data_IF_818559816230
#
_entry.id   IF_818559816230
#
_cell.length_a   1.000
_cell.length_b   1.000
_cell.length_c   1.000
_cell.angle_alpha   90.00
_cell.angle_beta   90.00
_cell.angle_gamma   90.00
#
_symmetry.space_group_name_H-M   'P 1'
#
loop_
_entity.id
_entity.type
_entity.pdbx_description
1 polymer ?
#
# COMPACT_ATOMS: atom_id res chain seq x y z
N UNK A 1 17.01 -13.94 7.67
CA UNK A 1 17.32 -15.57 8.16
C UNK A 1 16.79 -15.60 9.30
N UNK A 2 17.90 -14.80 10.18
CA UNK A 2 17.62 -14.62 11.69
C UNK A 2 16.14 -15.39 12.07
N UNK A 3 14.99 -14.48 11.91
CA UNK A 3 13.55 -14.52 12.41
C UNK A 3 12.90 -16.01 12.70
N UNK A 4 12.83 -16.62 10.95
CA UNK A 4 13.08 -17.73 10.58
C UNK A 4 13.24 -19.07 12.04
N UNK A 5 14.52 -19.12 12.43
CA UNK A 5 15.17 -19.85 12.70
C UNK A 5 15.01 -19.94 14.36
N UNK A 6 14.52 -18.67 15.06
CA UNK A 6 14.52 -18.54 15.95
C UNK A 6 12.42 -18.92 16.89
N UNK A 7 11.70 -18.84 15.73
CA UNK A 7 10.12 -19.13 15.37
C UNK A 7 10.03 -20.52 15.47
N UNK A 8 10.75 -21.08 14.35
CA UNK A 8 10.28 -22.48 14.38
C UNK A 8 11.40 -23.25 15.04
N UNK A 9 12.65 -23.04 15.05
CA UNK A 9 13.65 -23.81 15.85
C UNK A 9 13.72 -23.79 17.40
N UNK A 10 13.35 -22.64 17.75
CA UNK A 10 13.62 -22.46 19.15
C UNK A 10 12.49 -22.69 19.64
N UNK A 11 11.54 -21.69 19.30
CA UNK A 11 9.97 -21.23 19.37
C UNK A 11 8.99 -22.41 19.49
N UNK A 12 9.33 -23.39 18.26
CA UNK A 12 8.84 -24.73 17.97
C UNK A 12 7.41 -23.94 17.59
N UNK A 13 6.44 -23.43 17.07
CA UNK A 13 5.10 -22.77 16.94
C UNK A 13 4.46 -23.32 16.05
N UNK A 14 5.24 -23.93 15.77
CA UNK A 14 4.53 -24.94 14.43
C UNK A 14 3.94 -26.06 14.93
N UNK A 15 4.16 -27.00 16.07
CA UNK A 15 3.82 -28.20 16.68
C UNK A 15 2.89 -27.38 17.74
N UNK A 16 2.59 -26.17 17.94
CA UNK A 16 1.35 -25.58 18.99
C UNK A 16 0.43 -25.33 18.31
N UNK A 17 0.38 -25.41 16.72
CA UNK A 17 -0.68 -24.98 15.86
C UNK A 17 -1.42 -25.69 15.66
N UNK A 18 -2.50 -26.30 16.65
CA UNK A 18 -3.00 -27.53 16.81
C UNK A 18 -3.83 -27.98 15.27
N UNK A 19 -4.57 -26.61 14.69
CA UNK A 19 -5.32 -27.48 13.32
C UNK A 19 -4.73 -26.53 12.17
N UNK A 20 -4.08 -25.94 11.70
CA UNK A 20 -3.74 -24.71 10.87
C UNK A 20 -2.15 -24.87 10.02
N UNK A 21 -2.61 -26.06 8.62
CA UNK A 21 -1.32 -25.62 7.71
C UNK A 21 -0.88 -24.31 7.63
N UNK A 22 0.07 -23.87 8.19
CA UNK A 22 1.01 -22.82 7.51
C UNK A 22 1.23 -22.51 7.00
N UNK A 23 1.64 -21.41 6.27
CA UNK A 23 1.87 -21.48 4.60
C UNK A 23 3.13 -21.78 4.14
N UNK A 24 3.69 -22.64 3.31
CA UNK A 24 5.06 -22.61 3.04
C UNK A 24 5.42 -21.81 2.08
N UNK A 25 6.61 -21.74 1.71
CA UNK A 25 6.53 -21.21 0.77
C UNK A 25 7.64 -22.17 -0.68
N UNK A 26 6.94 -21.66 -1.46
CA UNK A 26 6.54 -22.63 -3.11
C UNK A 26 7.80 -23.25 -3.03
N UNK A 27 8.97 -22.21 -3.00
CA UNK A 27 10.75 -22.67 -3.61
C UNK A 27 11.39 -23.90 -3.21
N UNK A 28 10.84 -23.89 -1.35
CA UNK A 28 11.91 -24.38 -0.52
C UNK A 28 11.10 -25.12 0.36
N UNK A 29 9.56 -25.45 0.32
CA UNK A 29 8.46 -25.90 1.26
C UNK A 29 8.90 -25.75 2.93
N UNK A 30 9.72 -24.79 3.21
CA UNK A 30 9.73 -24.15 4.62
C UNK A 30 8.99 -23.20 4.96
N UNK A 31 8.93 -23.43 6.38
CA UNK A 31 7.66 -22.48 6.63
C UNK A 31 7.82 -20.89 6.57
N UNK A 32 7.35 -19.92 6.11
CA UNK A 32 6.86 -18.98 5.41
C UNK A 32 7.13 -18.05 6.98
N UNK A 33 7.67 -16.96 6.42
CA UNK A 33 7.45 -16.22 7.50
C UNK A 33 6.79 -14.98 7.45
N UNK A 34 6.09 -15.02 5.67
CA UNK A 34 4.78 -14.34 5.28
C UNK A 34 3.43 -13.79 6.56
N UNK A 35 3.36 -12.34 6.23
CA UNK A 35 2.62 -11.55 6.97
C UNK A 35 1.19 -13.02 6.90
N UNK A 36 0.14 -13.15 6.32
CA UNK A 36 -0.46 -13.84 6.44
C UNK A 36 -0.11 -15.46 7.77
N UNK A 37 1.09 -16.18 7.55
CA UNK A 37 2.12 -17.17 8.49
C UNK A 37 2.08 -16.13 9.39
N UNK A 38 2.69 -15.16 10.10
CA UNK A 38 2.74 -14.39 11.34
C UNK A 38 1.28 -13.98 11.82
N UNK A 39 0.43 -13.67 11.28
CA UNK A 39 -0.99 -13.35 11.46
C UNK A 39 -1.77 -14.76 12.25
N UNK A 40 -1.38 -15.62 12.29
CA UNK A 40 -1.70 -16.93 12.55
C UNK A 40 -1.06 -17.30 13.90
N UNK A 41 0.04 -16.95 14.26
CA UNK A 41 1.04 -17.10 14.78
C UNK A 41 0.74 -16.23 16.31
N UNK A 42 0.38 -15.27 16.04
CA UNK A 42 0.48 -14.36 16.57
C UNK A 42 -0.50 -14.75 17.81
N UNK A 43 -1.32 -15.42 17.66
CA UNK A 43 -2.02 -15.75 18.84
C UNK A 43 -1.45 -16.71 19.93
N UNK A 44 -0.75 -17.33 19.48
CA UNK A 44 0.23 -18.54 20.22
C UNK A 44 1.85 -18.01 21.08
N UNK A 45 2.16 -16.71 20.45
CA UNK A 45 3.14 -15.77 21.00
C UNK A 45 3.51 -14.33 20.56
N UNK A 46 3.72 -13.52 21.82
CA UNK A 46 3.82 -11.93 21.06
C UNK A 46 4.69 -11.94 20.56
N UNK A 47 5.75 -12.83 19.83
CA UNK A 47 7.06 -12.31 19.17
C UNK A 47 6.44 -11.96 17.46
N UNK A 48 5.87 -12.55 17.04
CA UNK A 48 5.11 -12.79 15.39
C UNK A 48 4.78 -10.98 15.47
N UNK A 49 3.77 -10.90 16.35
CA UNK A 49 3.11 -9.79 16.59
C UNK A 49 4.31 -8.19 16.39
N UNK A 50 5.47 -8.17 17.83
CA UNK A 50 6.37 -7.61 17.15
C UNK A 50 7.11 -7.19 15.80
N UNK A 51 7.48 -8.47 15.40
CA UNK A 51 7.76 -8.87 14.11
C UNK A 51 7.00 -7.94 12.98
N UNK A 52 5.45 -8.36 13.41
CA UNK A 52 4.64 -7.41 11.95
C UNK A 52 5.25 -5.84 12.31
N UNK A 53 4.98 -5.29 13.30
CA UNK A 53 4.90 -4.03 13.95
C UNK A 53 6.31 -3.14 13.18
N UNK A 54 7.55 -4.21 13.75
CA UNK A 54 8.86 -3.77 13.24
C UNK A 54 9.02 -3.57 11.74
N UNK A 55 8.30 -4.47 10.67
CA UNK A 55 7.98 -4.63 9.28
C UNK A 55 7.88 -3.70 8.94
N UNK A 56 6.43 -3.35 9.20
CA UNK A 56 6.01 -2.13 9.01
C UNK A 56 6.39 -0.59 9.23
N UNK A 57 6.62 -0.38 10.15
CA UNK A 57 7.56 0.40 10.78
C UNK A 57 8.78 0.96 9.94
N UNK A 58 9.79 0.29 9.82
CA UNK A 58 11.11 -0.18 9.04
C UNK A 58 10.78 -0.28 7.24
N UNK A 59 9.52 -0.66 6.81
CA UNK A 59 9.60 -0.40 5.37
C UNK A 59 9.23 1.16 5.44
N UNK A 60 8.43 1.97 6.01
CA UNK A 60 8.18 2.80 5.73
C UNK A 60 9.55 3.87 5.86
N UNK A 61 10.06 3.83 7.05
CA UNK A 61 11.22 4.47 7.17
C UNK A 61 12.09 4.14 5.82
N UNK A 62 12.69 2.68 5.96
CA UNK A 62 13.80 2.57 5.13
C UNK A 62 13.34 3.04 3.43
N UNK A 63 12.32 2.40 3.00
CA UNK A 63 11.70 2.45 1.86
C UNK A 63 11.42 3.83 1.35
N UNK A 64 10.22 4.12 2.58
CA UNK A 64 9.50 5.50 2.07
C UNK A 64 10.00 6.78 2.75
N UNK A 65 11.10 6.75 3.51
CA UNK A 65 11.53 7.92 3.91
C UNK A 65 13.28 8.05 3.55
N UNK A 66 13.57 7.43 3.81
CA UNK A 66 15.49 6.92 3.44
C UNK A 66 15.66 6.70 2.06
N UNK A 67 14.94 5.85 1.45
CA UNK A 67 15.24 5.75 -0.24
C UNK A 67 14.55 6.69 -0.73
N UNK A 68 13.37 7.71 -0.57
CA UNK A 68 12.77 8.76 -1.09
C UNK A 68 13.72 10.00 -0.88
N UNK A 69 14.07 10.17 -0.07
CA UNK A 69 15.22 11.18 0.56
C UNK A 69 16.68 11.62 -0.38
N UNK A 70 17.44 10.14 -0.57
CA UNK A 70 18.04 9.49 -1.46
C UNK A 70 17.94 9.86 -2.55
N UNK A 71 16.73 9.94 -3.81
CA UNK A 71 16.55 10.70 -4.97
C UNK A 71 15.87 12.16 -4.41
N UNK A 72 16.22 12.95 -3.29
CA UNK A 72 15.85 14.09 -3.55
C UNK A 72 17.19 14.70 -4.15
N UNK A 73 17.03 15.60 -5.19
CA UNK A 73 17.83 16.25 -6.12
C UNK A 73 18.12 17.71 -5.08
N UNK A 74 19.16 18.87 -6.14
CA UNK A 74 19.47 20.04 -4.91
C UNK A 74 18.33 21.02 -4.92
N UNK A 75 17.23 21.09 -5.63
CA UNK A 75 15.60 21.53 -5.58
C UNK A 75 14.60 21.33 -4.95
N UNK A 76 15.10 20.21 -3.87
CA UNK A 76 14.13 19.60 -3.12
C UNK A 76 12.41 18.99 -4.05
N UNK A 77 12.62 18.58 -4.77
CA UNK A 77 11.61 18.01 -5.73
C UNK A 77 12.49 16.51 -6.31
N UNK A 78 11.18 15.71 -6.39
CA UNK A 78 11.80 13.98 -6.65
C UNK A 78 11.10 13.92 -7.80
N UNK A 79 11.57 13.43 -8.98
CA UNK A 79 11.21 12.65 -9.83
C UNK A 79 11.45 11.35 -10.28
N UNK A 80 10.65 10.96 -10.39
CA UNK A 80 10.60 9.06 -11.05
C UNK A 80 10.98 8.92 -12.65
N UNK A 81 11.63 8.00 -12.60
CA UNK A 81 11.50 7.61 -14.04
C UNK A 81 10.94 6.52 -14.42
N UNK A 82 9.91 6.83 -15.42
CA UNK A 82 8.92 5.45 -16.41
C UNK A 82 9.61 5.09 -17.11
N UNK A 83 8.81 3.81 -17.43
CA UNK A 83 9.20 2.58 -17.76
C UNK A 83 7.76 1.89 -18.91
N UNK A 84 7.33 2.44 -19.66
CA UNK A 84 6.28 1.58 -20.49
C UNK A 84 6.04 0.28 -20.70
N UNK A 85 7.73 -0.02 -21.50
CA UNK A 85 7.88 -1.73 -21.71
C UNK A 85 8.01 -2.71 -20.79
N UNK A 86 7.90 -2.10 -19.17
CA UNK A 86 8.74 -3.32 -18.56
C UNK A 86 7.71 -4.00 -17.99
N UNK A 87 6.72 -3.94 -18.04
CA UNK A 87 5.46 -5.20 -17.22
C UNK A 87 4.82 -5.61 -18.71
N UNK A 88 4.82 -6.66 -18.77
CA UNK A 88 4.29 -7.70 -19.78
C UNK A 88 2.76 -7.90 -19.47
N UNK A 89 2.08 -7.27 -18.75
CA UNK A 89 0.72 -6.62 -18.89
C UNK A 89 0.38 -5.30 -19.16
N UNK A 90 1.41 -4.60 -19.99
CA UNK A 90 1.20 -3.35 -20.45
C UNK A 90 0.78 -2.14 -19.44
N UNK A 91 1.07 -2.40 -18.04
CA UNK A 91 0.97 -1.25 -17.26
C UNK A 91 2.29 -0.85 -17.42
N UNK A 92 2.65 0.81 -17.46
CA UNK A 92 3.45 1.61 -16.96
C UNK A 92 4.56 1.16 -15.54
N UNK A 93 5.55 0.91 -15.52
CA UNK A 93 6.15 1.38 -13.57
C UNK A 93 6.86 2.22 -13.98
N UNK A 94 7.48 2.55 -12.42
CA UNK A 94 8.28 3.36 -11.95
C UNK A 94 9.60 3.59 -11.23
N UNK A 95 10.32 4.00 -11.35
CA UNK A 95 11.96 3.42 -10.50
C UNK A 95 12.39 4.81 -10.46
N UNK A 96 13.09 4.71 -8.82
CA UNK A 96 13.98 5.99 -8.58
C UNK A 96 13.17 7.17 -8.45
N UNK A 97 12.00 7.51 -7.05
CA UNK A 97 11.79 6.62 -6.87
C UNK A 97 10.48 5.91 -7.05
N UNK A 98 10.01 4.76 -6.62
CA UNK A 98 8.80 3.74 -7.03
C UNK A 98 7.31 4.75 -6.32
N UNK A 99 6.72 5.83 -6.80
CA UNK A 99 5.28 6.34 -6.30
C UNK A 99 4.48 5.59 -6.69
N UNK A 100 4.30 4.44 -7.13
CA UNK A 100 3.06 3.56 -7.70
C UNK A 100 2.65 2.44 -6.25
N UNK A 101 4.19 2.23 -5.49
CA UNK A 101 4.44 1.46 -4.49
C UNK A 101 3.89 2.00 -2.95
N UNK A 102 3.81 3.49 -2.82
CA UNK A 102 3.72 4.04 -1.76
C UNK A 102 2.20 3.86 -1.39
N UNK A 103 2.28 3.21 0.22
CA UNK A 103 0.88 2.91 1.12
C UNK A 103 0.07 4.18 0.75
N UNK A 104 -1.07 3.75 0.64
CA UNK A 104 -2.46 4.72 0.60
C UNK A 104 -2.94 5.21 2.15
N UNK A 105 -2.66 3.67 3.21
CA UNK A 105 -3.56 4.20 4.39
C UNK A 105 -2.39 4.65 5.48
N UNK A 106 -2.29 5.35 5.80
CA UNK A 106 -1.56 5.93 7.29
C UNK A 106 -1.29 4.58 7.92
N UNK A 107 -0.45 5.01 8.42
CA UNK A 107 -0.04 4.01 9.32
C UNK A 107 -0.14 4.46 11.10
N UNK A 108 0.00 3.84 12.17
CA UNK A 108 -0.18 4.22 13.35
C UNK A 108 1.11 3.50 13.70
N UNK A 109 1.77 4.67 14.50
CA UNK A 109 2.89 3.94 15.48
C UNK A 109 2.53 4.40 16.85
N UNK A 110 2.34 3.66 17.85
CA UNK A 110 3.14 3.67 19.17
C UNK A 110 4.53 4.10 19.86
N UNK A 111 4.36 5.31 19.89
CA UNK A 111 5.80 5.42 20.44
C UNK A 111 5.91 5.21 21.90
N UNK A 112 6.60 3.86 22.64
CA UNK A 112 7.11 3.90 23.59
C UNK A 112 8.56 4.80 24.00
N UNK A 113 8.41 5.35 24.40
CA UNK A 113 9.82 6.94 24.80
C UNK A 113 10.26 5.81 26.27
N UNK A 114 10.91 5.53 26.70
CA UNK A 114 12.50 4.77 27.41
C UNK A 114 12.51 5.62 28.83
N UNK A 115 12.40 6.68 28.55
CA UNK A 115 12.45 7.72 29.24
C UNK A 115 11.56 8.59 30.20
N UNK A 116 11.48 8.14 31.51
CA UNK A 116 10.20 9.28 32.06
C UNK A 116 8.93 9.53 31.97
N UNK A 117 8.07 8.62 32.05
CA UNK A 117 6.75 9.30 33.05
C UNK A 117 5.67 9.87 31.75
N UNK A 118 5.68 10.32 30.46
CA UNK A 118 5.19 10.95 29.18
C UNK A 118 4.40 9.59 28.53
N UNK A 119 2.79 9.90 28.87
CA UNK A 119 2.05 9.21 27.99
C UNK A 119 2.48 8.08 26.66
N UNK A 120 1.78 7.42 26.46
CA UNK A 120 1.95 6.68 25.38
C UNK A 120 1.47 7.45 23.94
N UNK A 121 2.42 8.39 23.43
CA UNK A 121 1.77 9.09 22.54
C UNK A 121 1.57 8.26 21.30
N UNK A 122 0.93 7.60 20.24
CA UNK A 122 0.26 7.67 19.20
C UNK A 122 0.61 8.73 18.04
N UNK A 123 1.39 8.32 17.12
CA UNK A 123 1.47 9.20 15.76
C UNK A 123 0.98 8.26 14.96
N UNK A 124 -0.18 9.19 14.05
CA UNK A 124 -0.35 8.69 12.45
C UNK A 124 0.35 9.26 11.77
N UNK A 125 1.17 8.29 10.86
CA UNK A 125 2.38 8.76 9.62
C UNK A 125 1.23 8.81 8.19
N UNK A 126 1.64 9.50 7.86
CA UNK A 126 1.04 9.51 6.25
C UNK A 126 2.06 9.37 5.47
N UNK A 127 2.73 8.76 4.89
CA UNK A 127 3.66 8.72 3.59
C UNK A 127 3.16 9.39 2.10
N UNK A 128 2.13 10.01 2.02
CA UNK A 128 1.58 10.37 0.93
C UNK A 128 1.92 11.93 0.95
N UNK A 129 1.89 12.41 2.81
CA UNK A 129 1.66 14.12 2.96
C UNK A 129 2.76 14.62 3.18
N UNK A 130 3.78 13.76 2.51
CA UNK A 130 5.39 14.75 2.05
C UNK A 130 5.18 14.96 0.57
N UNK A 131 4.29 14.72 -0.06
CA UNK A 131 3.94 15.41 -1.37
C UNK A 131 3.31 16.61 -1.29
N UNK A 132 4.12 18.17 -1.60
CA UNK A 132 3.66 18.84 -1.31
C UNK A 132 3.63 19.82 -3.33
N UNK A 133 2.49 20.06 -3.39
CA UNK A 133 2.39 21.11 -4.72
C UNK A 133 3.52 22.23 -4.64
N UNK A 134 3.35 23.29 -5.83
CA UNK A 134 4.44 24.09 -5.46
C UNK A 134 3.61 25.24 -4.94
N UNK A 135 3.72 26.39 -4.56
CA UNK A 135 2.93 27.39 -3.88
C UNK A 135 1.92 28.07 -5.28
N UNK A 136 0.90 28.20 -5.33
CA UNK A 136 -0.21 28.66 -5.70
C UNK A 136 -0.68 27.49 -6.80
N UNK A 137 -0.23 25.82 -6.60
CA UNK A 137 -1.06 25.06 -7.36
C UNK A 137 -1.79 24.01 -6.18
N UNK A 138 -2.15 23.20 -6.92
CA UNK A 138 -3.19 22.10 -5.53
C UNK A 138 -3.27 20.49 -6.65
N UNK A 139 -2.94 19.50 -5.90
CA UNK A 139 -3.11 18.27 -6.62
C UNK A 139 -4.65 18.29 -6.81
N UNK A 140 -5.09 17.42 -7.93
CA UNK A 140 -6.44 16.95 -8.06
C UNK A 140 -6.18 15.17 -8.49
N UNK A 141 -6.82 14.92 -7.91
CA UNK A 141 -6.73 13.36 -8.32
C UNK A 141 -8.60 12.72 -8.72
N UNK A 142 -8.53 12.13 -9.81
CA UNK A 142 -9.48 11.10 -10.62
C UNK A 142 -9.85 9.58 -9.70
N UNK A 143 -11.09 9.57 -9.38
CA UNK A 143 -11.22 8.17 -9.19
C UNK A 143 -12.02 7.16 -9.90
N UNK A 144 -11.96 5.97 -9.33
CA UNK A 144 -12.53 4.93 -10.56
C UNK A 144 -12.58 4.74 -11.61
N UNK A 145 -11.44 3.38 -11.96
CA UNK A 145 -11.30 3.31 -13.23
C UNK A 145 -11.13 1.39 -12.90
N UNK A 146 -11.08 1.23 -12.18
CA UNK A 146 -10.80 -0.48 -12.16
C UNK A 146 -12.00 -1.44 -12.20
N UNK A 147 -13.10 -1.01 -11.86
CA UNK A 147 -14.83 -1.27 -11.99
C UNK A 147 -15.30 -2.55 -12.99
N UNK A 148 -14.41 -1.93 -14.45
CA UNK A 148 -15.05 -1.40 -15.82
C UNK A 148 -14.91 -2.98 -16.32
N UNK A 149 -13.54 -3.91 -15.99
CA UNK A 149 -12.74 -4.69 -17.47
C UNK A 149 -13.07 -6.20 -17.02
N UNK A 150 -14.28 -6.57 -15.59
CA UNK A 150 -14.88 -7.61 -15.90
C UNK A 150 -16.46 -7.77 -16.53
N UNK A 151 -16.82 -6.89 -16.68
CA UNK A 151 -18.21 -6.76 -17.33
C UNK A 151 -18.33 -6.94 -18.81
N UNK A 152 -17.49 -6.72 -19.50
CA UNK A 152 -16.76 -7.15 -20.62
C UNK A 152 -16.81 -7.91 -21.43
N UNK A 153 -16.59 -9.18 -21.03
CA UNK A 153 -15.94 -10.69 -20.53
C UNK A 153 -16.82 -11.71 -20.83
N UNK A 154 -17.92 -11.63 -20.02
CA UNK A 154 -19.35 -12.51 -20.24
C UNK A 154 -20.40 -11.87 -20.39
N UNK A 155 -20.99 -13.15 -21.96
CA UNK A 155 -22.15 -13.02 -22.01
C UNK A 155 -23.12 -13.24 -21.03
N UNK A 156 -23.63 -12.69 -20.18
CA UNK A 156 -24.12 -12.96 -18.83
C UNK A 156 -25.55 -11.50 -18.60
N UNK A 157 -26.48 -11.80 -19.60
CA UNK A 157 -27.14 -10.65 -19.38
C UNK A 157 -27.70 -10.13 -18.50
N UNK A 158 -27.73 -10.95 -17.58
CA UNK A 158 -28.36 -10.49 -15.56
C UNK A 158 -28.06 -9.52 -14.86
N UNK A 159 -26.24 -9.62 -15.65
CA UNK A 159 -25.17 -8.27 -14.81
C UNK A 159 -25.86 -6.51 -15.13
N UNK A 160 -26.06 -6.79 -16.80
CA UNK A 160 -26.45 -5.37 -17.38
C UNK A 160 -27.56 -4.94 -16.78
N UNK A 161 -28.74 -5.45 -15.98
CA UNK A 161 -29.99 -5.20 -15.13
C UNK A 161 -29.40 -3.96 -14.02
N UNK A 162 -27.95 -4.59 -13.44
CA UNK A 162 -28.06 -3.81 -12.20
C UNK A 162 -27.22 -2.09 -12.48
N UNK A 163 -26.66 -2.04 -13.41
CA UNK A 163 -26.23 -0.87 -13.86
C UNK A 163 -26.97 0.11 -14.51
N UNK A 164 -28.37 -0.35 -15.07
CA UNK A 164 -29.04 0.80 -15.74
C UNK A 164 -29.88 1.51 -14.48
N UNK A 165 -29.65 0.93 -13.19
CA UNK A 165 -30.37 1.46 -12.17
C UNK A 165 -29.61 2.45 -11.15
N UNK A 166 -28.54 2.47 -11.02
CA UNK A 166 -27.61 3.75 -10.54
C UNK A 166 -27.12 4.74 -11.77
N UNK A 167 -28.10 4.95 -13.31
CA UNK A 167 -27.85 6.26 -13.96
C UNK A 167 -28.88 7.37 -13.31
N UNK A 168 -28.08 7.82 -12.08
CA UNK A 168 -28.63 8.80 -11.55
C UNK A 168 -27.74 9.81 -11.89
N UNK A 169 -28.07 11.00 -13.18
CA UNK A 169 -27.44 11.66 -13.81
C UNK A 169 -26.61 12.96 -12.90
N UNK A 170 -25.47 13.09 -13.88
CA UNK A 170 -24.85 14.19 -14.19
C UNK A 170 -24.56 14.39 -15.32
N UNK A 171 -25.87 15.11 -16.09
CA UNK A 171 -25.62 15.97 -17.34
C UNK A 171 -25.18 17.43 -16.91
N UNK A 172 -23.54 17.60 -16.91
CA UNK A 172 -22.80 19.11 -17.07
C UNK A 172 -23.60 19.42 -18.13
N UNK A 173 -23.65 20.67 -18.54
CA UNK A 173 -24.25 21.38 -19.79
C UNK A 173 -22.42 22.31 -19.97
N UNK A 174 -21.74 21.96 -20.50
CA UNK A 174 -20.55 22.66 -21.27
C UNK A 174 -20.99 23.63 -21.86
N UNK A 175 -21.23 25.27 -21.43
CA UNK A 175 -21.36 26.14 -22.31
C UNK A 175 -20.49 26.63 -22.64
N UNK A 176 -20.02 26.78 -24.18
CA UNK A 176 -19.08 27.76 -24.67
C UNK A 176 -19.74 29.13 -24.61
N UNK A 177 -18.66 30.10 -24.20
CA UNK A 177 -18.89 31.45 -24.30
C UNK A 177 -18.54 31.79 -26.05
N UNK A 178 -19.37 31.42 -26.73
CA UNK A 178 -19.26 32.55 -28.16
C UNK A 178 -18.61 34.32 -28.08
N UNK A 179 -17.91 34.24 -28.62
CA UNK A 179 -17.25 36.18 -29.28
C UNK A 179 -18.59 36.67 -29.18
N UNK A 180 -18.40 38.04 -28.47
CA UNK A 180 -18.80 39.59 -28.86
C UNK A 180 -19.03 39.51 -30.21
N UNK A 181 -19.97 39.83 -30.58
CA UNK A 181 -20.16 40.44 -32.10
C UNK A 181 -21.37 40.79 -32.07
N UNK A 182 -21.59 42.37 -31.74
CA UNK A 182 -23.23 43.18 -31.72
C UNK A 182 -22.69 44.62 -31.29
#
# INVERSE_FOLDING_TARGET
MQPLKVLFEKLRLHELCENKKLPKTISKQQQSTSEAALLQLQHLHPLPKIILEYRQVHKIKSTFVDGILSCVKSKNYVSSKWYQTSAVTGRISAKHPNFQALPRQPLQISKKQYIQGKEEDVVTVHPRDMFIPQEGWTFLAAAEIFSVPYWCVGDDDRKKQRSQNENKGFACPLRIPSKARG
#
